data_IF_520357870969
#
_entry.id   IF_520357870969
#
_cell.length_a   1.000
_cell.length_b   1.000
_cell.length_c   1.000
_cell.angle_alpha   90.00
_cell.angle_beta   90.00
_cell.angle_gamma   90.00
#
_symmetry.space_group_name_H-M   'P 1'
#
loop_
_entity.id
_entity.type
_entity.pdbx_description
1 polymer ?
#
# COMPACT_ATOMS: atom_id res chain seq x y z
N UNK A 1 -12.63 26.76 46.84
CA UNK A 1 -12.98 25.36 45.60
C UNK A 1 -12.19 25.23 44.57
N UNK A 2 -11.73 24.88 44.14
CA UNK A 2 -11.37 24.40 42.23
C UNK A 2 -12.20 24.91 41.17
N UNK A 3 -11.38 26.15 40.56
CA UNK A 3 -11.66 25.34 39.46
C UNK A 3 -10.59 26.64 38.64
N UNK A 4 -9.36 25.80 37.93
CA UNK A 4 -8.19 26.30 37.09
C UNK A 4 -8.98 26.09 35.78
N UNK A 5 -8.76 27.31 34.62
CA UNK A 5 -8.81 27.43 33.51
C UNK A 5 -7.67 27.47 33.11
N UNK A 6 -7.37 26.49 32.06
CA UNK A 6 -5.86 26.48 31.25
C UNK A 6 -6.24 27.06 30.02
N UNK A 7 -5.46 28.27 29.71
CA UNK A 7 -5.12 28.72 28.19
C UNK A 7 -4.55 27.57 27.31
N UNK A 8 -5.29 27.31 26.25
CA UNK A 8 -4.92 26.77 25.07
C UNK A 8 -4.35 28.06 24.01
N UNK A 9 -2.94 27.67 24.04
CA UNK A 9 -1.89 28.92 23.29
C UNK A 9 -2.20 28.02 21.88
N UNK A 10 -3.19 28.65 20.68
CA UNK A 10 -2.67 28.37 18.95
C UNK A 10 -1.47 28.71 19.08
N UNK A 11 -0.33 28.55 18.54
CA UNK A 11 0.86 28.71 17.81
C UNK A 11 0.31 28.88 16.43
N UNK A 12 0.13 30.22 15.95
CA UNK A 12 -0.01 30.48 14.81
C UNK A 12 1.59 30.17 13.57
N UNK A 13 1.83 29.23 12.93
CA UNK A 13 3.08 29.49 12.47
C UNK A 13 2.94 29.42 10.86
N UNK A 14 2.96 30.96 9.94
CA UNK A 14 2.70 31.42 8.77
C UNK A 14 3.61 30.24 7.97
N UNK A 15 3.41 29.34 7.18
CA UNK A 15 3.87 28.59 6.37
C UNK A 15 3.11 28.99 5.27
N UNK A 16 2.17 29.78 4.64
CA UNK A 16 1.07 29.39 3.31
C UNK A 16 2.02 30.31 2.21
N UNK A 17 2.84 30.89 2.50
CA UNK A 17 3.75 31.97 1.15
C UNK A 17 3.81 30.89 -0.09
N UNK A 18 4.38 29.70 0.42
CA UNK A 18 5.12 28.91 -0.87
C UNK A 18 4.53 28.10 -1.13
N UNK A 19 3.15 27.25 -0.88
CA UNK A 19 2.40 26.06 -1.22
C UNK A 19 0.95 26.91 -2.04
N UNK A 20 0.61 27.73 -2.14
CA UNK A 20 -0.18 28.20 -3.04
C UNK A 20 0.20 28.40 -4.63
N UNK A 21 1.04 28.53 -4.55
CA UNK A 21 1.72 28.40 -6.18
C UNK A 21 2.09 27.32 -6.83
N UNK A 22 2.13 26.12 -5.89
CA UNK A 22 2.05 24.83 -6.94
C UNK A 22 0.79 24.12 -7.34
N UNK A 23 -0.75 24.58 -6.27
CA UNK A 23 -1.62 23.82 -6.24
C UNK A 23 -2.57 24.26 -7.04
N UNK A 24 -2.58 25.64 -7.03
CA UNK A 24 -3.35 26.83 -7.62
C UNK A 24 -3.81 26.91 -9.36
N UNK A 25 -2.44 26.31 -10.03
CA UNK A 25 -2.89 27.02 -11.62
C UNK A 25 -4.06 26.10 -12.30
N UNK A 26 -4.50 24.77 -11.70
CA UNK A 26 -5.25 24.02 -12.45
C UNK A 26 -6.64 23.34 -11.92
N UNK A 27 -6.91 23.75 -11.62
CA UNK A 27 -8.63 23.86 -10.83
C UNK A 27 -9.91 24.53 -11.04
N UNK A 28 -9.91 24.79 -12.88
CA UNK A 28 -11.24 24.88 -13.05
C UNK A 28 -12.91 24.31 -12.44
N UNK A 29 -13.29 24.81 -11.78
CA UNK A 29 -14.56 24.28 -11.08
C UNK A 29 -15.40 24.37 -12.32
N UNK A 30 -15.76 22.42 -13.08
CA UNK A 30 -17.37 22.27 -13.51
C UNK A 30 -17.22 20.62 -13.53
N UNK A 31 -17.95 19.74 -13.14
CA UNK A 31 -18.61 18.93 -12.93
C UNK A 31 -18.46 18.30 -13.99
N UNK A 32 -17.50 17.74 -14.29
CA UNK A 32 -17.15 16.92 -15.51
C UNK A 32 -15.84 15.88 -15.27
N UNK A 33 -16.24 14.81 -15.10
CA UNK A 33 -15.38 13.21 -15.12
C UNK A 33 -14.21 13.66 -15.83
N UNK A 34 -13.08 13.78 -15.33
CA UNK A 34 -11.67 13.87 -16.17
C UNK A 34 -10.89 13.40 -16.40
N UNK A 35 -11.66 12.65 -17.59
CA UNK A 35 -11.34 11.55 -18.83
C UNK A 35 -8.94 11.82 -18.56
N UNK A 36 -8.55 10.91 -17.83
CA UNK A 36 -7.18 10.99 -17.84
C UNK A 36 -7.00 10.47 -19.00
N UNK A 37 -6.25 11.37 -19.87
CA UNK A 37 -6.55 10.98 -21.56
C UNK A 37 -5.02 10.71 -21.24
N UNK A 38 -4.44 9.54 -21.85
CA UNK A 38 -3.14 8.90 -22.37
C UNK A 38 -2.59 9.17 -23.63
N UNK A 39 -1.99 10.60 -23.39
CA UNK A 39 -0.88 10.99 -24.57
C UNK A 39 0.56 10.91 -24.02
N UNK A 40 1.41 10.34 -25.06
CA UNK A 40 2.44 9.74 -25.64
C UNK A 40 3.70 11.27 -25.01
N UNK A 41 3.43 11.47 -23.54
CA UNK A 41 4.50 11.71 -22.87
C UNK A 41 4.98 11.27 -21.77
N UNK A 42 5.81 10.87 -20.89
CA UNK A 42 5.54 9.87 -20.27
C UNK A 42 5.56 10.91 -18.66
N UNK A 43 4.78 10.93 -18.34
CA UNK A 43 4.13 12.20 -16.89
C UNK A 43 2.78 11.63 -16.68
N UNK A 44 2.33 10.53 -16.15
CA UNK A 44 0.98 9.57 -15.45
C UNK A 44 1.57 10.07 -14.24
N UNK A 45 0.86 11.18 -13.41
CA UNK A 45 0.51 10.88 -11.71
C UNK A 45 -0.40 10.29 -11.57
N UNK A 46 0.43 9.36 -10.68
CA UNK A 46 -1.41 8.37 -9.69
C UNK A 46 -2.18 9.33 -8.63
N UNK A 47 -3.45 8.63 -9.23
CA UNK A 47 -3.86 9.11 -7.96
C UNK A 47 -3.92 9.17 -6.76
N UNK A 48 -4.79 10.19 -5.90
CA UNK A 48 -3.94 9.90 -4.39
C UNK A 48 -4.51 8.72 -3.33
N UNK A 49 -5.61 8.59 -4.19
CA UNK A 49 -6.35 7.41 -3.16
C UNK A 49 -5.58 6.19 -4.02
N UNK A 50 -5.04 5.90 -4.99
CA UNK A 50 -4.22 4.65 -5.65
C UNK A 50 -2.93 5.17 -4.58
N UNK A 51 -2.35 6.02 -4.73
CA UNK A 51 -1.03 5.84 -3.74
C UNK A 51 -1.57 5.03 -2.43
N UNK A 52 -2.40 5.80 -1.93
CA UNK A 52 -2.80 5.39 -0.09
C UNK A 52 -2.91 3.72 -0.76
N UNK A 53 -3.64 3.21 -1.42
CA UNK A 53 -4.09 1.49 -1.51
C UNK A 53 -2.51 0.92 -1.88
N UNK A 54 -1.96 1.53 -2.93
CA UNK A 54 -0.68 0.81 -2.70
C UNK A 54 0.24 0.54 -1.33
N UNK A 55 0.08 1.71 -0.89
CA UNK A 55 0.89 2.16 0.21
C UNK A 55 0.43 0.70 1.56
N UNK A 56 -1.19 0.68 1.31
CA UNK A 56 -1.69 -0.23 2.33
C UNK A 56 -0.78 -1.51 2.46
N UNK A 57 -1.00 -1.94 1.17
CA UNK A 57 -0.37 -2.98 0.64
C UNK A 57 1.32 -3.22 1.06
N UNK A 58 2.18 -2.52 0.53
CA UNK A 58 3.62 -2.30 0.17
C UNK A 58 4.25 -1.55 1.20
N UNK A 59 3.77 -0.29 1.70
CA UNK A 59 4.14 0.27 2.20
C UNK A 59 4.72 0.10 3.67
N UNK A 60 5.65 0.43 3.91
CA UNK A 60 6.23 0.12 5.27
C UNK A 60 7.18 1.71 5.69
N UNK A 61 6.37 1.82 7.37
CA UNK A 61 6.98 3.32 8.01
C UNK A 61 7.93 2.43 9.20
N UNK A 62 9.23 2.94 9.03
CA UNK A 62 10.29 2.25 10.22
C UNK A 62 10.72 3.62 11.03
N UNK A 63 11.07 3.17 12.43
CA UNK A 63 12.41 3.69 12.60
C UNK A 63 13.71 3.01 12.87
N UNK A 64 14.58 3.27 12.59
CA UNK A 64 15.81 2.96 12.31
C UNK A 64 16.86 3.56 13.55
N UNK A 65 17.53 2.55 14.35
CA UNK A 65 18.01 2.88 15.42
C UNK A 65 19.18 2.45 15.43
N UNK A 66 20.43 2.85 15.36
CA UNK A 66 22.10 2.59 15.66
C UNK A 66 22.57 2.79 16.33
N UNK A 67 23.85 2.12 17.34
CA UNK A 67 25.02 3.27 17.89
C UNK A 67 25.59 3.59 16.62
N UNK A 68 26.05 5.17 17.38
CA UNK A 68 26.65 5.96 16.01
C UNK A 68 27.80 6.71 16.93
N UNK A 69 28.98 6.72 17.62
CA UNK A 69 29.37 7.39 18.51
C UNK A 69 29.73 8.77 18.60
N UNK A 70 29.33 8.92 17.08
CA UNK A 70 29.54 10.94 16.24
C UNK A 70 28.10 11.61 17.63
N UNK A 71 27.34 10.80 17.85
CA UNK A 71 26.15 11.26 18.39
C UNK A 71 26.41 11.65 20.01
N UNK A 72 25.86 12.39 20.39
CA UNK A 72 25.76 13.35 21.88
C UNK A 72 25.55 12.03 22.68
N UNK A 73 24.32 10.78 22.18
CA UNK A 73 24.11 10.23 23.66
C UNK A 73 23.92 8.59 23.03
N UNK A 74 25.09 8.78 21.75
CA UNK A 74 25.85 7.77 21.12
C UNK A 74 24.64 6.81 20.63
N UNK A 75 23.48 7.31 20.05
CA UNK A 75 22.46 6.57 18.98
C UNK A 75 22.13 7.84 18.06
N UNK A 76 22.01 7.17 16.94
CA UNK A 76 21.14 7.99 15.46
C UNK A 76 20.42 7.06 15.18
N UNK A 77 18.98 8.47 15.16
CA UNK A 77 17.32 7.77 14.92
C UNK A 77 17.15 8.10 13.35
N UNK A 78 16.50 7.49 13.00
CA UNK A 78 16.18 7.76 11.62
C UNK A 78 14.70 7.58 11.05
N UNK A 79 13.90 7.76 10.82
CA UNK A 79 12.26 7.49 10.38
C UNK A 79 12.66 7.20 9.20
N UNK A 80 11.74 6.25 8.78
CA UNK A 80 11.72 5.89 7.25
C UNK A 80 10.53 5.50 6.72
N UNK A 81 9.90 6.03 5.30
CA UNK A 81 9.04 5.37 4.64
C UNK A 81 9.71 4.45 3.57
N UNK A 82 9.39 3.72 3.47
CA UNK A 82 9.57 2.84 2.27
C UNK A 82 8.62 1.91 1.25
N UNK A 83 9.18 1.43 -0.27
CA UNK A 83 8.14 0.70 -0.48
C UNK A 83 9.55 -0.17 -1.29
N UNK A 84 9.14 -1.74 -1.25
CA UNK A 84 10.30 -2.68 -1.93
C UNK A 84 9.39 -3.29 -2.89
N UNK A 85 10.12 -3.30 -4.58
CA UNK A 85 9.08 -4.28 -5.43
C UNK A 85 10.01 -4.69 -6.17
N UNK A 86 9.50 -5.78 -6.65
CA UNK A 86 10.31 -6.65 -7.76
C UNK A 86 11.04 -5.59 -9.04
N UNK A 87 12.14 -5.73 -9.37
CA UNK A 87 12.81 -4.83 -10.18
C UNK A 87 12.04 -4.36 -11.74
N UNK A 88 10.76 -5.83 -11.82
CA UNK A 88 10.11 -5.93 -13.21
C UNK A 88 9.18 -4.72 -13.06
N UNK A 89 9.02 -4.21 -11.43
CA UNK A 89 7.70 -3.08 -11.62
C UNK A 89 8.46 -1.85 -10.88
N UNK A 90 9.79 -1.91 -11.48
CA UNK A 90 10.59 -0.52 -11.49
C UNK A 90 9.74 0.70 -12.05
N UNK A 91 9.22 0.83 -13.11
CA UNK A 91 8.70 1.51 -13.74
C UNK A 91 7.72 2.10 -12.64
N UNK A 92 6.80 1.54 -12.03
CA UNK A 92 5.64 1.83 -11.27
C UNK A 92 6.18 2.52 -10.02
N UNK A 93 7.71 2.26 -9.31
CA UNK A 93 8.47 2.72 -8.84
C UNK A 93 8.50 4.21 -8.69
N UNK A 94 8.71 4.27 -9.93
CA UNK A 94 9.22 5.82 -11.02
C UNK A 94 8.14 6.80 -11.12
N UNK A 95 6.79 6.31 -11.17
CA UNK A 95 5.84 6.67 -11.62
C UNK A 95 5.31 7.20 -9.91
N UNK A 96 5.35 6.41 -8.88
CA UNK A 96 5.57 6.73 -7.30
C UNK A 96 6.45 7.83 -6.49
N UNK A 97 7.26 7.87 -6.81
CA UNK A 97 8.48 8.81 -6.71
C UNK A 97 7.99 10.25 -7.50
N UNK A 98 7.62 10.11 -8.92
CA UNK A 98 7.10 11.25 -9.46
C UNK A 98 5.99 12.07 -8.72
N UNK A 99 4.84 11.08 -8.39
CA UNK A 99 3.71 11.08 -8.22
C UNK A 99 3.77 12.43 -6.60
N UNK A 100 4.89 11.60 -5.46
CA UNK A 100 5.05 12.30 -4.21
C UNK A 100 6.07 12.99 -4.45
N UNK A 101 6.80 13.26 -5.67
CA UNK A 101 7.98 14.31 -5.59
C UNK A 101 9.21 14.36 -4.77
N UNK A 102 9.25 13.43 -3.96
CA UNK A 102 9.94 13.15 -2.96
C UNK A 102 10.61 11.42 -2.84
N UNK A 103 12.10 11.12 -2.13
CA UNK A 103 11.92 10.05 -2.39
C UNK A 103 13.14 9.63 -3.08
N UNK A 104 13.87 8.19 -2.96
CA UNK A 104 15.18 8.03 -3.90
C UNK A 104 14.95 6.13 -4.45
N UNK A 105 15.13 5.85 -5.56
CA UNK A 105 15.33 4.49 -5.57
C UNK A 105 16.46 4.24 -5.46
N UNK A 106 16.56 2.71 -4.92
CA UNK A 106 18.34 2.07 -4.71
C UNK A 106 17.55 1.22 -4.73
N UNK A 107 18.63 0.14 -5.50
CA UNK A 107 19.12 -1.12 -5.62
C UNK A 107 18.71 -1.96 -4.24
N UNK A 108 17.99 -3.09 -4.10
CA UNK A 108 18.11 -3.65 -2.87
C UNK A 108 17.88 -5.16 -3.27
N UNK A 109 18.95 -5.95 -2.67
CA UNK A 109 19.52 -7.18 -2.84
C UNK A 109 19.26 -7.06 -4.41
N UNK A 110 19.08 -8.55 -4.96
CA UNK A 110 19.66 -9.12 -6.30
C UNK A 110 17.93 -8.57 -7.38
N UNK A 111 17.41 -9.13 -7.03
CA UNK A 111 15.91 -8.92 -7.91
C UNK A 111 15.03 -7.70 -7.75
N UNK A 112 14.92 -6.75 -6.47
CA UNK A 112 14.32 -5.94 -6.23
C UNK A 112 15.14 -4.32 -5.62
N UNK A 113 13.80 -3.25 -5.86
CA UNK A 113 14.47 -1.70 -5.76
C UNK A 113 13.82 -1.39 -5.02
N UNK A 114 14.13 -0.73 -4.30
CA UNK A 114 13.11 -0.14 -2.82
C UNK A 114 13.32 1.51 -3.43
N UNK A 115 11.90 2.29 -3.43
CA UNK A 115 12.01 3.51 -3.31
C UNK A 115 11.35 3.91 -1.82
N UNK A 116 12.71 5.08 -1.18
CA UNK A 116 12.99 4.76 0.07
C UNK A 116 12.72 6.48 0.51
N UNK A 117 12.37 7.29 1.02
CA UNK A 117 12.42 8.23 1.97
C UNK A 117 12.71 8.40 3.73
N UNK A 118 13.37 9.21 3.75
CA UNK A 118 14.23 9.35 5.01
C UNK A 118 14.75 10.77 5.48
N UNK A 119 14.89 11.58 4.61
CA UNK A 119 15.41 13.55 5.53
C UNK A 119 13.75 13.25 5.83
N UNK A 120 13.54 14.43 6.92
CA UNK A 120 12.44 14.92 7.79
C UNK A 120 11.89 15.61 6.83
N UNK A 121 12.21 16.39 6.04
CA UNK A 121 11.51 17.13 5.58
C UNK A 121 10.63 16.30 4.09
N UNK A 122 11.16 15.20 3.52
CA UNK A 122 10.38 14.53 3.10
C UNK A 122 9.37 13.82 3.46
N UNK A 123 9.84 13.63 4.90
CA UNK A 123 9.13 12.12 5.48
C UNK A 123 7.79 12.90 5.45
N UNK A 124 7.82 14.64 6.26
CA UNK A 124 6.61 15.32 6.08
C UNK A 124 5.73 15.40 4.53
N UNK A 125 5.88 15.03 3.79
CA UNK A 125 5.35 14.93 2.14
C UNK A 125 4.06 13.97 2.28
N UNK A 126 4.68 12.66 3.12
CA UNK A 126 4.47 11.31 3.35
C UNK A 126 3.23 11.53 4.14
N UNK A 127 3.46 12.21 5.18
CA UNK A 127 2.15 12.24 6.49
C UNK A 127 1.33 13.41 5.75
N UNK A 128 1.96 14.26 5.41
CA UNK A 128 0.73 15.15 4.74
C UNK A 128 -0.41 14.23 3.61
N UNK A 129 0.45 13.70 3.04
CA UNK A 129 -0.40 12.81 2.19
C UNK A 129 -1.32 12.08 2.73
N UNK A 130 -0.79 10.93 3.68
CA UNK A 130 -1.63 10.29 4.51
C UNK A 130 -2.65 10.53 5.19
N UNK A 131 -2.62 11.79 6.16
CA UNK A 131 -3.30 12.67 6.82
C UNK A 131 -4.83 13.02 6.07
N UNK A 132 -4.01 13.78 4.72
CA UNK A 132 -5.81 14.38 4.09
C UNK A 132 -6.38 12.58 3.35
N UNK A 133 -5.29 10.90 2.99
CA UNK A 133 -5.86 10.28 2.40
C UNK A 133 -4.94 8.97 3.02
N UNK A 134 -6.47 8.90 4.54
CA UNK A 134 -5.78 7.95 5.33
C UNK A 134 -5.65 6.60 5.34
N UNK A 135 -4.90 5.55 5.16
CA UNK A 135 -4.85 4.24 5.53
C UNK A 135 -5.86 3.36 5.94
N UNK A 136 -6.75 2.45 5.53
CA UNK A 136 -7.67 1.72 6.41
C UNK A 136 -7.57 0.15 6.37
N UNK A 137 -6.23 -0.17 5.95
CA UNK A 137 -5.48 -1.53 7.24
C UNK A 137 -4.97 -1.05 8.22
N UNK A 138 -4.64 -2.30 8.95
CA UNK A 138 -3.40 -2.19 10.22
C UNK A 138 -2.78 -1.68 10.25
N UNK A 139 -1.95 -1.54 8.97
CA UNK A 139 -0.66 -0.56 8.65
C UNK A 139 -0.93 0.97 9.19
N UNK A 140 -2.20 1.81 9.54
CA UNK A 140 -2.57 2.82 10.24
C UNK A 140 -2.27 3.01 11.28
N UNK A 141 -1.93 1.66 11.81
CA UNK A 141 -1.36 1.88 13.56
C UNK A 141 -0.28 2.23 13.24
N UNK A 142 0.51 1.41 12.27
CA UNK A 142 2.05 1.90 12.47
C UNK A 142 2.56 3.19 12.08
N UNK A 143 1.51 3.61 10.85
CA UNK A 143 1.52 5.31 10.63
C UNK A 143 1.71 5.41 11.65
N UNK A 144 0.18 5.75 12.24
CA UNK A 144 0.17 6.60 13.83
C UNK A 144 1.40 6.84 14.58
N UNK A 145 2.18 5.46 14.86
CA UNK A 145 3.45 5.26 15.79
C UNK A 145 4.57 5.88 14.94
N UNK A 146 4.39 5.97 13.86
CA UNK A 146 5.62 6.25 13.12
C UNK A 146 5.46 7.96 13.70
N UNK A 147 4.40 8.58 13.09
CA UNK A 147 3.98 10.07 12.82
C UNK A 147 4.56 10.41 14.11
N UNK A 148 4.35 10.35 15.24
CA UNK A 148 4.64 10.35 16.34
C UNK A 148 5.75 10.65 17.14
N UNK A 149 6.69 9.43 16.27
CA UNK A 149 8.20 9.79 16.05
C UNK A 149 8.70 10.49 15.54
N UNK A 150 8.33 10.55 14.48
CA UNK A 150 8.49 11.71 13.60
C UNK A 150 8.73 13.21 14.48
N UNK A 151 7.23 13.15 15.39
CA UNK A 151 7.29 15.05 15.90
C UNK A 151 8.11 14.83 16.61
N UNK A 152 8.98 13.67 18.05
CA UNK A 152 9.38 14.03 18.12
C UNK A 152 11.18 14.37 17.82
N UNK A 153 11.10 13.55 16.80
CA UNK A 153 12.52 13.88 16.12
C UNK A 153 12.74 15.22 15.37
N UNK A 154 11.28 15.89 14.91
CA UNK A 154 11.18 17.23 14.67
C UNK A 154 11.32 18.36 15.46
N UNK A 155 11.02 18.13 16.69
CA UNK A 155 10.92 18.57 18.22
C UNK A 155 12.72 18.31 18.90
N UNK A 156 13.66 17.91 18.23
CA UNK A 156 15.28 17.86 18.52
C UNK A 156 14.86 16.90 19.64
N UNK A 157 13.86 16.11 20.38
CA UNK A 157 13.55 15.28 21.57
C UNK A 157 14.50 14.11 21.59
N UNK A 158 14.95 13.45 20.66
CA UNK A 158 15.35 12.11 20.35
C UNK A 158 16.58 12.70 20.77
N UNK A 159 17.49 13.39 20.83
CA UNK A 159 18.61 14.25 21.58
C UNK A 159 19.01 13.76 22.85
N UNK A 160 17.88 13.80 23.64
CA UNK A 160 17.93 13.45 25.18
C UNK A 160 17.70 11.89 25.03
N UNK A 161 17.79 11.34 26.41
CA UNK A 161 17.94 9.69 26.94
C UNK A 161 16.28 10.02 26.79
N UNK A 162 15.68 10.68 27.57
CA UNK A 162 14.29 10.25 27.75
C UNK A 162 13.67 10.90 26.25
N UNK A 163 13.90 11.39 25.53
CA UNK A 163 13.28 11.31 24.30
C UNK A 163 13.68 10.04 23.54
N UNK A 164 14.59 9.40 23.07
CA UNK A 164 15.25 8.26 23.08
C UNK A 164 14.31 7.18 23.47
N UNK A 165 14.16 7.41 25.02
CA UNK A 165 13.16 6.30 25.42
C UNK A 165 11.76 6.04 25.22
N UNK A 166 10.98 7.78 25.12
CA UNK A 166 9.86 7.56 23.79
C UNK A 166 10.14 6.93 22.79
N UNK A 167 10.78 7.15 22.18
CA UNK A 167 10.78 6.55 20.84
C UNK A 167 11.20 5.30 20.21
N UNK A 168 11.53 4.77 21.74
CA UNK A 168 11.80 3.13 22.02
C UNK A 168 10.75 2.40 22.38
N UNK A 169 9.97 3.04 23.41
CA UNK A 169 8.71 2.61 23.41
C UNK A 169 7.48 2.81 22.15
N UNK A 170 7.49 3.56 21.15
CA UNK A 170 7.13 3.48 20.08
C UNK A 170 6.99 2.08 18.96
N UNK A 171 8.68 2.40 18.98
CA UNK A 171 9.63 1.33 17.83
C UNK A 171 9.08 0.36 18.84
N UNK A 172 8.70 -0.42 19.79
CA UNK A 172 8.81 -1.68 20.58
C UNK A 172 7.08 -1.66 19.81
N UNK A 173 6.06 -0.95 19.85
CA UNK A 173 4.65 -1.39 19.36
C UNK A 173 4.98 -1.13 17.63
N UNK A 174 5.56 -1.18 16.93
CA UNK A 174 5.93 -0.45 15.26
C UNK A 174 6.63 -2.02 14.32
N UNK A 175 6.32 -2.57 13.63
CA UNK A 175 6.08 -3.82 12.88
C UNK A 175 6.51 -4.90 13.96
N UNK A 176 7.60 -5.62 13.98
CA UNK A 176 8.12 -6.77 14.20
C UNK A 176 8.78 -6.39 15.59
N UNK A 177 8.84 -4.99 16.46
CA UNK A 177 9.28 -4.04 17.85
C UNK A 177 10.77 -3.78 17.57
N UNK A 178 11.50 -4.38 18.47
CA UNK A 178 12.41 -4.30 18.86
C UNK A 178 13.88 -5.43 18.55
N UNK A 179 15.16 -4.77 18.35
CA UNK A 179 16.23 -5.95 18.34
C UNK A 179 16.50 -5.71 19.60
N UNK A 180 17.48 -6.89 19.60
CA UNK A 180 18.05 -7.31 20.97
C UNK A 180 18.75 -6.33 21.62
N UNK A 181 19.43 -5.85 20.64
CA UNK A 181 21.24 -4.93 20.58
C UNK A 181 19.88 -3.63 21.53
N UNK A 182 19.26 -3.11 20.92
CA UNK A 182 17.80 -2.11 21.66
C UNK A 182 17.37 -2.35 22.84
N UNK A 183 16.64 -3.75 23.08
CA UNK A 183 16.45 -4.24 24.59
C UNK A 183 17.18 -3.58 25.85
N UNK A 184 18.59 -4.39 25.33
CA UNK A 184 19.84 -4.75 25.97
C UNK A 184 19.99 -2.92 26.51
N UNK A 185 20.16 -1.80 25.65
CA UNK A 185 20.15 -0.98 25.78
C UNK A 185 19.39 -0.40 26.18
N UNK A 186 18.12 -0.25 26.38
CA UNK A 186 16.96 0.34 26.59
C UNK A 186 15.83 -0.69 28.00
N UNK A 187 16.27 -1.22 29.16
CA UNK A 187 15.66 -2.15 30.08
C UNK A 187 14.00 -2.04 29.98
N UNK A 188 14.25 -0.90 30.61
CA UNK A 188 12.68 -0.23 30.81
C UNK A 188 11.86 0.66 29.71
N UNK A 189 11.88 -0.65 29.01
CA UNK A 189 10.80 -0.32 27.53
C UNK A 189 9.35 -0.80 28.22
N UNK A 190 8.70 -0.23 27.89
CA UNK A 190 6.91 -0.25 27.95
C UNK A 190 6.47 -0.22 26.24
N UNK A 191 5.86 -0.92 25.76
CA UNK A 191 5.00 -1.45 24.64
C UNK A 191 3.68 -0.19 24.74
N UNK A 192 3.61 0.77 23.83
CA UNK A 192 2.41 1.21 23.83
C UNK A 192 1.29 0.14 22.80
N UNK A 193 -0.02 1.02 23.84
CA UNK A 193 -0.99 0.29 22.62
C UNK A 193 -1.27 1.08 21.74
N UNK A 194 -1.54 0.43 20.99
CA UNK A 194 -1.48 0.38 19.33
C UNK A 194 -3.26 0.99 18.99
N UNK A 195 -3.50 1.94 18.27
CA UNK A 195 -4.35 2.45 17.97
C UNK A 195 -5.31 1.88 17.24
N UNK A 196 -6.61 1.68 17.88
CA UNK A 196 -7.75 0.83 16.96
C UNK A 196 -8.02 1.60 15.32
N UNK A 197 -7.86 0.32 14.59
CA UNK A 197 -8.33 0.97 13.31
C UNK A 197 -9.84 1.32 13.18
N UNK A 198 -10.71 2.11 13.18
CA UNK A 198 -12.12 2.36 13.37
C UNK A 198 -12.62 2.11 11.78
N UNK A 199 -11.99 2.84 10.87
CA UNK A 199 -12.95 3.47 9.79
C UNK A 199 -12.22 2.67 8.48
N UNK A 200 -12.47 1.29 8.30
CA UNK A 200 -12.23 0.41 7.12
C UNK A 200 -12.92 0.41 5.59
N UNK A 201 -13.55 1.60 5.40
CA UNK A 201 -14.23 1.79 4.52
C UNK A 201 -13.99 2.10 3.04
N UNK A 202 -14.11 1.86 2.34
CA UNK A 202 -13.62 2.15 0.89
C UNK A 202 -13.98 3.04 0.86
N UNK A 203 -13.24 4.29 0.44
CA UNK A 203 -14.24 5.60 -0.11
C UNK A 203 -14.21 5.85 -1.40
N UNK A 204 -12.91 5.20 -2.43
CA UNK A 204 -12.91 5.84 -3.70
C UNK A 204 -12.04 4.15 -4.40
N UNK A 205 -12.57 4.17 -5.87
CA UNK A 205 -12.17 2.46 -6.27
C UNK A 205 -10.59 2.52 -7.01
N UNK A 206 -10.11 3.83 -6.95
CA UNK A 206 -8.44 3.87 -6.83
C UNK A 206 -7.66 3.70 -5.88
N UNK A 207 -8.50 3.76 -4.42
CA UNK A 207 -8.24 2.90 -3.31
C UNK A 207 -7.95 1.37 -3.49
N UNK A 208 -9.21 0.77 -3.93
CA UNK A 208 -9.28 -0.69 -4.52
C UNK A 208 -8.19 -1.53 -5.77
N UNK A 209 -8.19 -0.03 -6.47
CA UNK A 209 -6.95 -0.59 -7.79
C UNK A 209 -5.73 -0.66 -7.19
N UNK A 210 -5.46 0.72 -6.12
CA UNK A 210 -4.21 0.91 -5.58
C UNK A 210 -3.69 -0.76 -4.85
N UNK A 211 -4.62 -0.92 -3.87
CA UNK A 211 -4.61 -2.29 -3.04
C UNK A 211 -4.41 -3.66 -3.98
N UNK A 212 -5.31 -3.56 -4.72
CA UNK A 212 -5.12 -4.56 -5.91
C UNK A 212 -4.05 -5.14 -6.87
N UNK A 213 -3.08 -3.42 -7.24
CA UNK A 213 -1.70 -3.78 -7.67
C UNK A 213 -1.16 -4.14 -6.56
N UNK A 214 -0.91 -3.98 -5.11
CA UNK A 214 0.00 -4.73 -4.43
C UNK A 214 -0.43 -5.97 -4.26
N UNK A 215 -1.95 -6.47 -3.62
CA UNK A 215 -2.01 -7.26 -3.01
C UNK A 215 -2.61 -8.56 -4.01
N UNK A 216 -3.52 -7.99 -4.84
CA UNK A 216 -4.30 -8.85 -5.87
C UNK A 216 -4.02 -9.88 -6.89
N UNK A 217 -4.10 -10.58 -7.48
CA UNK A 217 -4.41 -11.68 -8.32
C UNK A 217 -4.99 -12.10 -8.98
N UNK A 218 -4.16 -12.33 -10.13
CA UNK A 218 -5.34 -12.57 -11.24
C UNK A 218 -5.26 -14.17 -12.03
N UNK A 219 -5.88 -15.23 -11.29
CA UNK A 219 -5.75 -16.78 -11.95
C UNK A 219 -6.58 -17.05 -12.61
N UNK A 220 -6.11 -17.97 -13.89
CA UNK A 220 -7.10 -18.70 -14.59
C UNK A 220 -6.80 -20.55 -13.70
N UNK A 221 -7.82 -21.04 -13.37
CA UNK A 221 -7.76 -22.50 -12.64
C UNK A 221 -8.26 -23.53 -13.67
N UNK A 222 -7.16 -24.45 -14.13
CA UNK A 222 -7.41 -25.59 -14.88
C UNK A 222 -7.33 -26.90 -13.46
N UNK A 223 -8.31 -27.93 -13.54
CA UNK A 223 -8.56 -28.92 -12.79
C UNK A 223 -8.45 -30.18 -13.97
N UNK A 224 -7.96 -30.66 -14.50
CA UNK A 224 -7.81 -31.71 -15.39
C UNK A 224 -8.55 -33.07 -15.58
N UNK A 225 -8.48 -33.11 -13.86
CA UNK A 225 -9.27 -34.53 -13.55
C UNK A 225 -10.74 -34.38 -13.35
N UNK A 226 -11.29 -33.11 -13.35
CA UNK A 226 -12.49 -33.13 -13.23
C UNK A 226 -13.37 -31.97 -14.61
N UNK A 227 -12.30 -31.82 -15.39
CA UNK A 227 -12.34 -31.50 -16.65
C UNK A 227 -12.84 -29.46 -16.45
N UNK A 228 -12.17 -29.13 -15.75
CA UNK A 228 -13.17 -27.72 -15.11
C UNK A 228 -12.22 -27.11 -15.67
N UNK A 229 -12.06 -25.43 -16.25
CA UNK A 229 -11.55 -24.37 -16.46
C UNK A 229 -12.31 -23.40 -15.86
N UNK A 230 -11.65 -22.52 -14.87
CA UNK A 230 -12.25 -21.55 -14.13
C UNK A 230 -11.15 -19.95 -13.91
N UNK A 231 -11.73 -18.81 -13.54
CA UNK A 231 -11.29 -17.95 -12.94
C UNK A 231 -11.39 -17.45 -11.62
N UNK A 232 -9.99 -17.03 -10.88
CA UNK A 232 -9.97 -16.50 -9.24
C UNK A 232 -9.52 -14.91 -9.77
N UNK A 233 -10.07 -14.25 -8.95
CA UNK A 233 -9.87 -13.36 -8.61
C UNK A 233 -9.39 -13.37 -6.96
N UNK A 234 -8.17 -12.88 -6.38
CA UNK A 234 -8.34 -12.68 -5.11
C UNK A 234 -7.49 -11.74 -4.66
N UNK A 235 -7.63 -11.38 -3.46
CA UNK A 235 -6.30 -10.46 -2.19
C UNK A 235 -6.16 -11.21 -1.45
N UNK A 236 -4.98 -10.91 -1.19
CA UNK A 236 -4.38 -11.76 0.18
C UNK A 236 -3.89 -11.00 1.29
N UNK A 237 -4.02 -11.26 2.77
CA UNK A 237 -3.32 -10.07 3.61
C UNK A 237 -3.23 -11.09 4.60
N UNK A 238 -2.49 -10.40 5.71
CA UNK A 238 -2.53 -10.93 7.25
C UNK A 238 -3.77 -11.21 7.79
N UNK A 239 -4.24 -11.91 8.50
CA UNK A 239 -5.00 -12.12 9.30
C UNK A 239 -5.97 -11.24 9.81
N UNK A 240 -5.20 -10.24 10.49
CA UNK A 240 -5.20 -9.38 11.11
C UNK A 240 -6.32 -8.00 10.36
N UNK A 241 -6.44 -8.00 9.61
CA UNK A 241 -7.02 -7.39 8.04
C UNK A 241 -8.65 -7.81 8.31
N UNK A 242 -8.93 -8.81 8.44
CA UNK A 242 -10.25 -9.85 8.43
C UNK A 242 -11.84 -8.52 8.07
N UNK A 243 -11.45 -8.12 9.14
CA UNK A 243 -12.71 -7.37 9.17
C UNK A 243 -12.78 -6.13 7.72
N UNK A 244 -11.57 -5.90 7.31
CA UNK A 244 -11.45 -4.69 6.15
C UNK A 244 -11.84 -5.64 4.96
N UNK A 245 -11.58 -7.14 4.82
CA UNK A 245 -11.61 -8.03 4.23
C UNK A 245 -13.51 -8.32 3.99
N UNK A 246 -13.50 -8.49 5.38
CA UNK A 246 -15.37 -8.90 5.27
C UNK A 246 -15.86 -7.91 4.92
N UNK A 247 -15.74 -6.44 4.91
CA UNK A 247 -16.21 -5.19 4.67
C UNK A 247 -15.93 -5.21 2.81
N UNK A 248 -15.17 -5.82 1.74
CA UNK A 248 -15.36 -6.26 0.64
C UNK A 248 -16.04 -6.60 0.10
N UNK A 249 -16.90 -7.81 0.77
CA UNK A 249 -18.26 -8.55 0.27
C UNK A 249 -19.32 -7.59 -0.05
N UNK A 250 -19.52 -6.92 0.98
CA UNK A 250 -20.60 -5.83 0.92
C UNK A 250 -19.97 -4.99 0.14
N UNK A 251 -18.97 -4.22 -0.34
CA UNK A 251 -18.34 -3.28 -1.19
C UNK A 251 -18.53 -3.63 -2.64
N UNK A 252 -18.05 -4.70 -2.53
CA UNK A 252 -18.18 -5.08 -4.09
C UNK A 252 -19.65 -5.88 -4.42
N UNK A 253 -20.56 -6.24 -3.57
CA UNK A 253 -21.58 -7.21 -3.86
C UNK A 253 -21.28 -8.72 -4.78
N UNK A 254 -20.14 -8.95 -3.72
CA UNK A 254 -19.91 -10.66 -4.21
C UNK A 254 -18.41 -11.15 -3.59
N UNK A 255 -18.26 -12.25 -4.06
CA UNK A 255 -16.92 -12.72 -3.60
C UNK A 255 -17.10 -13.53 -1.99
N UNK A 256 -16.09 -13.75 -1.31
CA UNK A 256 -16.24 -14.63 -0.18
C UNK A 256 -14.74 -14.63 0.80
N UNK A 257 -14.88 -14.77 1.56
CA UNK A 257 -13.68 -14.75 3.17
C UNK A 257 -13.25 -16.22 2.47
N UNK A 258 -11.45 -16.55 2.27
CA UNK A 258 -11.51 -17.74 2.82
C UNK A 258 -9.78 -17.62 3.74
N UNK A 259 -9.76 -18.49 4.85
CA UNK A 259 -8.84 -18.25 5.82
C UNK A 259 -7.94 -19.98 5.85
N UNK A 260 -7.02 -20.19 5.46
CA UNK A 260 -6.11 -20.92 5.43
C UNK A 260 -6.16 -21.64 6.86
N UNK A 261 -6.19 -22.66 7.51
CA UNK A 261 -5.95 -23.12 8.55
C UNK A 261 -4.19 -23.23 9.22
N UNK A 262 -3.50 -23.18 8.06
CA UNK A 262 -1.92 -23.34 8.41
C UNK A 262 -1.28 -21.95 8.21
N UNK A 263 -2.04 -20.65 8.04
CA UNK A 263 -1.31 -19.24 7.95
C UNK A 263 -2.24 -18.48 8.72
N UNK A 264 -1.33 -17.29 8.92
CA UNK A 264 -2.35 -16.38 9.82
C UNK A 264 -2.28 -15.23 8.35
N UNK A 265 -3.24 -15.54 7.74
CA UNK A 265 -3.45 -14.82 6.23
C UNK A 265 -5.38 -14.92 6.12
N UNK A 266 -5.07 -13.59 5.32
CA UNK A 266 -6.94 -14.08 4.83
C UNK A 266 -7.11 -13.58 3.41
N UNK A 267 -7.81 -14.15 2.60
CA UNK A 267 -7.82 -14.24 1.18
C UNK A 267 -9.59 -14.06 1.06
N UNK A 268 -9.36 -12.55 0.56
CA UNK A 268 -10.75 -12.47 -0.28
C UNK A 268 -10.96 -12.89 -1.70
N UNK A 269 -11.45 -13.75 -2.21
CA UNK A 269 -11.80 -14.82 -3.32
C UNK A 269 -13.38 -14.48 -4.01
N UNK A 270 -12.77 -14.19 -5.51
CA UNK A 270 -14.60 -14.11 -6.48
C UNK A 270 -13.65 -15.38 -7.39
N UNK A 271 -14.43 -16.40 -7.27
CA UNK A 271 -14.37 -17.24 -8.28
C UNK A 271 -15.81 -17.40 -9.26
N UNK A 272 -16.89 -17.21 -9.15
CA UNK A 272 -18.19 -16.92 -9.66
C UNK A 272 -17.59 -16.33 -11.25
N UNK A 273 -18.21 -16.83 -11.82
CA UNK A 273 -17.86 -16.05 -13.79
C UNK A 273 -18.74 -15.35 -13.69
N UNK A 274 -19.83 -15.12 -13.52
CA UNK A 274 -20.57 -14.00 -13.86
C UNK A 274 -20.37 -12.71 -12.82
N UNK A 275 -19.82 -13.02 -11.74
CA UNK A 275 -18.98 -11.89 -10.70
C UNK A 275 -17.98 -11.59 -11.37
N UNK A 276 -17.16 -11.96 -12.21
CA UNK A 276 -15.85 -11.68 -12.59
C UNK A 276 -16.07 -10.97 -14.26
N UNK A 277 -17.07 -11.26 -14.59
CA UNK A 277 -17.38 -10.71 -16.07
C UNK A 277 -17.99 -9.54 -15.45
N UNK A 278 -19.15 -9.38 -14.60
CA UNK A 278 -20.02 -8.33 -14.64
C UNK A 278 -19.78 -7.41 -13.62
N UNK A 279 -19.17 -7.71 -12.56
CA UNK A 279 -18.50 -6.51 -11.48
C UNK A 279 -16.78 -6.36 -11.72
N UNK A 280 -15.82 -7.32 -11.59
CA UNK A 280 -14.01 -7.17 -11.01
C UNK A 280 -13.74 -6.60 -13.25
N UNK A 281 -14.18 -7.24 -13.91
CA UNK A 281 -13.32 -6.82 -15.19
C UNK A 281 -13.86 -5.38 -15.62
N UNK A 282 -15.05 -5.35 -15.57
CA UNK A 282 -15.44 -3.64 -15.79
C UNK A 282 -14.81 -2.87 -14.59
N UNK A 283 -14.66 -2.91 -13.07
CA UNK A 283 -13.69 -2.18 -12.42
C UNK A 283 -12.36 -1.74 -12.96
N UNK A 284 -11.93 -3.20 -13.16
CA UNK A 284 -10.23 -2.95 -13.82
C UNK A 284 -10.09 -2.68 -15.06
N UNK A 285 -11.34 -2.61 -16.41
CA UNK A 285 -10.97 -1.69 -17.72
C UNK A 285 -11.61 -0.02 -17.41
N UNK A 286 -12.32 0.33 -16.26
CA UNK A 286 -12.40 1.57 -15.97
C UNK A 286 -11.28 2.17 -15.21
N UNK A 287 -10.71 1.34 -14.34
CA UNK A 287 -9.47 1.47 -13.47
C UNK A 287 -8.38 1.02 -13.60
N UNK A 288 -7.95 1.26 -14.83
CA UNK A 288 -6.70 -0.01 -15.21
C UNK A 288 -5.40 0.25 -14.29
N UNK A 289 -4.89 -0.96 -13.81
CA UNK A 289 -3.81 -1.14 -13.93
C UNK A 289 -2.49 -0.80 -14.29
N UNK A 290 -1.17 -0.66 -13.54
CA UNK A 290 -0.51 -0.11 -14.29
C UNK A 290 0.94 -0.90 -14.03
N UNK A 291 1.49 -1.89 -12.72
CA UNK A 291 2.55 -2.44 -12.97
C UNK A 291 2.37 -3.88 -14.19
N UNK A 292 3.17 -4.76 -13.54
CA UNK A 292 3.35 -5.98 -14.25
C UNK A 292 1.86 -6.87 -14.02
N UNK A 293 1.52 -6.68 -13.25
CA UNK A 293 -0.01 -7.21 -12.65
C UNK A 293 -1.19 -6.87 -13.83
N UNK A 294 -0.94 -5.76 -14.39
CA UNK A 294 -1.83 -5.21 -16.13
C UNK A 294 -1.78 -6.54 -16.98
N UNK A 295 -0.38 -6.92 -16.90
CA UNK A 295 -0.58 -8.06 -18.22
C UNK A 295 -0.95 -9.57 -17.98
N UNK A 296 -1.12 -9.62 -16.00
CA UNK A 296 -1.83 -10.52 -15.77
C UNK A 296 -3.59 -10.78 -16.13
N UNK A 297 -3.57 -9.29 -15.54
CA UNK A 297 -4.81 -9.08 -15.83
C UNK A 297 -5.70 -9.10 -17.14
N UNK A 298 -4.60 -8.63 -18.07
CA UNK A 298 -4.71 -8.39 -19.58
C UNK A 298 -5.18 -10.13 -20.60
N UNK A 299 -4.18 -11.21 -19.67
CA UNK A 299 -4.45 -12.09 -19.94
C UNK A 299 -5.44 -13.48 -19.02
N UNK A 300 -5.98 -12.60 -17.95
CA UNK A 300 -6.82 -13.15 -17.41
C UNK A 300 -8.49 -13.07 -18.31
N UNK A 301 -8.63 -11.96 -18.96
CA UNK A 301 -9.84 -11.31 -19.75
C UNK A 301 -9.74 -12.11 -20.67
N UNK A 302 -8.67 -11.66 -21.69
CA UNK A 302 -8.72 -13.36 -22.74
C UNK A 302 -8.91 -14.50 -22.38
N UNK A 303 -8.67 -15.27 -21.62
CA UNK A 303 -9.56 -16.42 -20.65
C UNK A 303 -10.85 -16.27 -20.34
N UNK A 304 -11.24 -15.48 -20.11
CA UNK A 304 -12.70 -15.16 -19.75
C UNK A 304 -13.48 -15.09 -21.17
N UNK A 305 -12.87 -14.08 -21.99
CA UNK A 305 -13.60 -14.41 -23.55
C UNK A 305 -13.12 -15.65 -24.10
N UNK A 306 -12.75 -16.55 -23.98
CA UNK A 306 -12.42 -17.75 -24.71
C UNK A 306 -13.26 -18.91 -23.52
N UNK A 307 -14.00 -18.55 -22.36
CA UNK A 307 -14.96 -19.10 -21.67
C UNK A 307 -16.31 -18.32 -22.24
N UNK A 308 -16.50 -17.80 -22.20
CA UNK A 308 -17.52 -16.72 -22.91
C UNK A 308 -17.96 -17.75 -23.98
N UNK A 309 -17.27 -17.40 -24.87
CA UNK A 309 -17.29 -18.23 -26.76
C UNK A 309 -17.03 -20.22 -26.73
N UNK A 310 -17.28 -20.57 -25.20
CA UNK A 310 -17.37 -21.64 -24.96
C UNK A 310 -16.34 -22.32 -25.49
N UNK A 311 -15.11 -22.12 -25.99
CA UNK A 311 -14.03 -22.71 -26.58
C UNK A 311 -12.97 -23.10 -25.18
N UNK A 312 -13.44 -23.34 -23.86
CA UNK A 312 -12.90 -23.77 -23.51
C UNK A 312 -13.32 -25.20 -23.22
N UNK A 313 -14.14 -25.52 -23.80
CA UNK A 313 -14.61 -27.00 -23.71
C UNK A 313 -14.16 -27.75 -24.93
N UNK A 314 -13.20 -27.35 -25.81
CA UNK A 314 -12.87 -27.62 -27.05
C UNK A 314 -11.10 -28.01 -26.88
N UNK A 315 -10.57 -29.32 -27.34
CA UNK A 315 -9.07 -29.71 -27.06
C UNK A 315 -8.26 -27.95 -27.86
N UNK A 316 -8.62 -27.63 -28.55
CA UNK A 316 -7.47 -26.83 -28.87
C UNK A 316 -8.08 -25.09 -28.03
N UNK A 317 -8.95 -25.17 -27.62
CA UNK A 317 -9.28 -24.20 -26.51
C UNK A 317 -8.98 -24.41 -25.48
N UNK A 318 -8.19 -25.12 -24.83
CA UNK A 318 -7.94 -26.08 -23.77
C UNK A 318 -6.49 -25.45 -23.67
N UNK A 319 -5.64 -25.61 -25.10
CA UNK A 319 -4.58 -25.48 -25.23
C UNK A 319 -4.14 -24.38 -25.01
N UNK A 320 -4.95 -23.25 -25.77
CA UNK A 320 -5.05 -22.22 -25.96
C UNK A 320 -5.01 -21.81 -24.45
N UNK A 321 -5.64 -21.69 -23.29
CA UNK A 321 -5.75 -21.36 -22.22
C UNK A 321 -4.85 -21.74 -21.28
N UNK A 322 -3.89 -23.17 -21.80
CA UNK A 322 -2.93 -23.63 -21.12
C UNK A 322 -1.73 -23.00 -21.59
N UNK A 323 -1.30 -22.82 -23.10
CA UNK A 323 -0.50 -21.16 -23.18
C UNK A 323 -0.58 -19.98 -22.69
N UNK A 324 -1.69 -19.54 -22.31
CA UNK A 324 -1.96 -18.02 -21.68
C UNK A 324 -1.72 -17.99 -20.28
N UNK A 325 -2.03 -19.19 -19.41
CA UNK A 325 -1.68 -19.29 -17.99
C UNK A 325 -0.06 -19.36 -17.77
N UNK A 326 0.49 -20.21 -18.89
CA UNK A 326 1.30 -20.47 -18.74
C UNK A 326 2.75 -19.31 -19.05
N UNK A 327 1.90 -18.39 -19.28
CA UNK A 327 2.87 -17.01 -19.17
C UNK A 327 2.32 -15.93 -18.51
N UNK A 328 1.68 -16.42 -17.46
CA UNK A 328 1.37 -15.51 -16.91
C UNK A 328 2.05 -15.50 -15.32
N UNK A 329 1.52 -14.40 -14.49
CA UNK A 329 2.04 -14.13 -13.15
C UNK A 329 3.76 -14.40 -12.77
N UNK A 330 3.80 -15.53 -12.01
CA UNK A 330 4.86 -16.34 -11.32
C UNK A 330 5.88 -16.84 -12.96
N UNK A 331 5.27 -16.66 -13.90
CA UNK A 331 6.02 -17.75 -15.14
C UNK A 331 5.89 -16.72 -16.34
N UNK A 332 5.52 -15.22 -15.99
CA UNK A 332 5.72 -14.52 -16.76
C UNK A 332 7.15 -13.97 -17.30
N UNK A 333 7.67 -14.34 -18.12
CA UNK A 333 9.10 -13.46 -18.46
C UNK A 333 9.17 -12.27 -19.33
N UNK A 334 9.76 -11.25 -18.32
CA UNK A 334 9.86 -10.04 -19.00
C UNK A 334 11.10 -9.47 -19.57
N UNK A 335 10.94 -9.18 -20.48
CA UNK A 335 11.84 -8.84 -21.51
C UNK A 335 12.59 -7.36 -21.44
#
# INVERSE_FOLDING_TARGET
>A
KRCQSLYIKIFNFNFNKYLVKFYSSHISTSSSVTKYSFNNKNSFYLHPYYITGFIDGEGCFSISMYKDSRMFKGWQVKPIFSINLHNRDLKLLEAIQRTLGVGKLYKHGKNSTQYRVSSLKNIYVIINHLDKYPLITKKLADYLLFKEAVELINNKEHLTLNGLQKIVNLKASLNLGLSDIIKESFPNTEQIERSEVKDIKIKDLNWLRGFTEAEGSFQVLIQKSKSYIGLRFSISQHIRDKILFESFIEYLNCGKIYIPSTRNEVNFMISVYSDITEKIIPIFNEYPLIGVKKEDYKDFVKVAELIKSKEHLTEEGIKKIEKIKNNMNSNRIIK
#
